data_IF_622834396922
#
_entry.id   IF_622834396922
#
_cell.length_a   1.000
_cell.length_b   1.000
_cell.length_c   1.000
_cell.angle_alpha   90.00
_cell.angle_beta   90.00
_cell.angle_gamma   90.00
#
_symmetry.space_group_name_H-M   'P 1'
#
loop_
_entity.id
_entity.type
_entity.pdbx_description
1 polymer ?
#
# COMPACT_ATOMS: atom_id res chain seq x y z
N UNK A 1 17.25 -3.17 28.44
CA UNK A 1 16.09 -3.07 29.13
C UNK A 1 16.55 -1.58 30.01
N UNK A 2 15.28 -0.32 29.67
CA UNK A 2 15.62 0.47 29.84
C UNK A 2 14.16 0.93 30.48
N UNK A 3 14.10 1.18 31.69
CA UNK A 3 13.17 1.79 32.71
C UNK A 3 12.80 3.22 32.37
N UNK A 4 11.34 3.41 31.74
CA UNK A 4 10.66 4.69 31.70
C UNK A 4 9.24 4.27 32.83
N UNK A 5 9.73 5.74 33.69
CA UNK A 5 8.48 6.02 34.66
C UNK A 5 8.39 7.60 34.69
N UNK A 6 7.47 8.21 33.94
CA UNK A 6 7.43 9.78 34.44
C UNK A 6 6.15 10.20 32.99
N UNK A 7 5.11 10.59 33.48
CA UNK A 7 4.13 10.28 32.31
C UNK A 7 4.47 12.19 31.56
N UNK A 8 3.60 11.33 30.14
CA UNK A 8 3.53 12.19 29.13
C UNK A 8 4.93 13.20 28.55
N UNK A 9 5.82 12.64 28.03
CA UNK A 9 7.31 13.56 28.01
C UNK A 9 8.18 12.43 26.99
N UNK A 10 8.24 12.81 25.71
CA UNK A 10 9.12 11.70 25.12
C UNK A 10 10.61 12.89 24.74
N UNK A 11 11.28 12.04 25.80
CA UNK A 11 13.11 12.48 25.55
C UNK A 11 13.77 11.01 25.31
N UNK A 12 14.34 10.58 23.89
CA UNK A 12 15.18 9.39 23.58
C UNK A 12 16.45 9.68 23.33
N UNK A 13 17.46 10.39 24.06
CA UNK A 13 18.65 10.79 23.51
C UNK A 13 19.23 10.43 22.23
N UNK A 14 19.69 11.23 21.42
CA UNK A 14 19.85 10.41 20.03
C UNK A 14 18.86 11.43 18.55
N UNK A 15 19.84 12.97 18.37
CA UNK A 15 18.93 13.53 17.07
C UNK A 15 17.29 13.33 17.33
N UNK A 16 17.06 13.74 18.43
CA UNK A 16 15.41 13.75 19.01
C UNK A 16 14.18 13.91 17.99
N UNK A 17 13.71 13.13 17.41
CA UNK A 17 11.63 13.88 16.44
C UNK A 17 11.48 13.99 18.00
N UNK A 18 10.36 15.06 17.79
CA UNK A 18 9.08 15.02 18.52
C UNK A 18 8.11 14.60 18.53
N UNK A 19 7.38 13.33 19.09
CA UNK A 19 6.26 13.28 18.83
C UNK A 19 5.28 13.70 20.13
N UNK A 20 4.06 14.29 19.70
CA UNK A 20 3.33 14.67 20.27
C UNK A 20 2.06 14.01 20.23
N UNK A 21 1.82 12.85 21.70
CA UNK A 21 0.87 11.76 21.72
C UNK A 21 -0.98 12.92 22.16
N UNK A 22 -1.63 12.23 21.68
CA UNK A 22 -2.89 12.63 22.35
C UNK A 22 -3.12 12.01 23.58
N UNK A 23 -4.08 12.57 24.83
CA UNK A 23 -4.09 12.02 25.96
C UNK A 23 -4.55 10.47 26.03
N UNK A 24 -5.25 10.08 25.39
CA UNK A 24 -5.55 8.27 24.96
C UNK A 24 -4.03 7.51 24.68
N UNK A 25 -3.87 6.81 25.41
CA UNK A 25 -2.66 6.25 26.17
C UNK A 25 -1.72 5.07 25.10
N UNK A 26 -1.03 5.56 23.91
CA UNK A 26 -0.53 4.85 22.27
C UNK A 26 0.63 4.27 23.55
N UNK A 27 0.41 2.53 23.00
CA UNK A 27 1.43 1.85 23.19
C UNK A 27 2.79 2.13 23.82
N UNK A 28 3.52 2.75 24.83
CA UNK A 28 4.83 2.32 24.35
C UNK A 28 5.81 2.05 23.45
N UNK A 29 5.54 0.25 22.78
CA UNK A 29 6.00 0.05 21.63
C UNK A 29 5.50 0.65 20.34
N UNK A 30 4.30 0.87 19.98
CA UNK A 30 4.09 1.48 18.85
C UNK A 30 4.71 2.79 18.87
N UNK A 31 4.76 3.86 20.25
CA UNK A 31 5.52 4.84 20.22
C UNK A 31 6.65 4.81 19.76
N UNK A 32 7.68 3.78 20.25
CA UNK A 32 8.88 3.54 19.83
C UNK A 32 9.67 3.19 18.53
N UNK A 33 8.50 2.17 17.79
CA UNK A 33 8.52 1.47 16.26
C UNK A 33 8.55 2.83 15.15
N UNK A 34 7.59 4.03 16.12
CA UNK A 34 6.95 4.76 15.14
C UNK A 34 8.04 5.72 15.01
N UNK A 35 8.56 6.59 16.22
CA UNK A 35 10.13 7.19 16.34
C UNK A 35 11.10 6.83 15.74
N UNK A 36 11.41 5.67 16.22
CA UNK A 36 12.26 5.15 15.24
C UNK A 36 12.68 5.41 13.62
N UNK A 37 11.52 5.01 13.16
CA UNK A 37 10.88 5.08 11.19
C UNK A 37 11.37 6.59 11.58
N UNK A 38 10.50 7.72 12.29
CA UNK A 38 10.53 8.92 11.56
C UNK A 38 12.27 9.05 11.62
N UNK A 39 12.91 9.18 12.13
CA UNK A 39 14.22 9.37 12.46
C UNK A 39 14.92 8.58 10.83
N UNK A 40 14.87 7.68 10.89
CA UNK A 40 16.02 6.76 10.19
C UNK A 40 14.68 7.49 8.82
N UNK A 41 13.66 7.91 7.96
CA UNK A 41 13.43 8.94 7.04
C UNK A 41 13.69 10.00 7.27
N UNK A 42 13.90 11.29 8.41
CA UNK A 42 14.46 12.07 8.41
C UNK A 42 15.92 12.04 7.74
N UNK A 43 16.94 11.18 8.52
CA UNK A 43 17.96 10.97 8.16
C UNK A 43 18.15 10.48 6.40
N UNK A 44 16.86 9.80 6.06
CA UNK A 44 17.13 9.66 4.23
C UNK A 44 17.26 10.45 3.26
N UNK A 45 15.56 11.24 3.99
CA UNK A 45 15.93 12.79 3.11
C UNK A 45 16.61 13.73 3.44
N UNK A 46 17.00 14.17 4.45
CA UNK A 46 18.00 14.92 4.75
C UNK A 46 19.34 14.75 3.61
N UNK A 47 19.85 13.42 3.42
CA UNK A 47 21.09 12.92 2.43
C UNK A 47 20.28 12.91 0.91
N UNK A 48 19.22 13.25 0.87
CA UNK A 48 18.54 12.83 -0.57
C UNK A 48 18.45 14.30 -0.96
N UNK A 49 17.81 15.53 -0.31
CA UNK A 49 17.49 16.93 -0.48
C UNK A 49 18.67 17.60 -0.19
N UNK A 50 19.79 17.25 0.96
CA UNK A 50 20.17 18.27 1.48
C UNK A 50 19.72 19.46 1.88
N UNK A 51 20.33 20.51 1.70
CA UNK A 51 19.74 21.77 2.55
C UNK A 51 18.75 22.31 1.81
N UNK A 52 17.54 21.56 1.17
CA UNK A 52 16.40 21.90 1.05
C UNK A 52 15.16 20.87 1.69
N UNK A 53 15.64 20.01 2.54
CA UNK A 53 15.29 19.13 3.41
C UNK A 53 14.68 20.02 4.67
N UNK A 54 13.25 20.25 5.12
CA UNK A 54 13.39 21.31 6.27
C UNK A 54 11.79 20.15 7.11
N UNK A 55 12.56 19.57 8.07
CA UNK A 55 11.37 18.51 9.16
C UNK A 55 10.22 19.11 9.48
N UNK A 56 8.85 18.65 9.17
CA UNK A 56 7.81 18.93 9.74
C UNK A 56 7.59 20.05 10.87
N UNK A 57 7.11 21.02 10.75
CA UNK A 57 6.77 22.27 11.68
C UNK A 57 6.02 21.82 12.44
N UNK A 58 4.86 21.24 12.51
CA UNK A 58 3.95 20.68 13.36
C UNK A 58 3.98 19.33 13.97
N UNK A 59 5.53 18.74 13.49
CA UNK A 59 5.97 17.52 14.31
C UNK A 59 5.10 16.55 13.75
N UNK A 60 5.30 15.59 14.46
CA UNK A 60 4.51 14.24 14.93
C UNK A 60 3.36 13.82 15.98
N UNK A 61 2.25 13.37 15.30
CA UNK A 61 1.17 13.62 16.01
C UNK A 61 0.69 11.48 15.95
N UNK A 62 0.86 11.45 17.10
CA UNK A 62 0.47 9.84 17.12
C UNK A 62 -1.08 9.91 18.43
N UNK A 63 -2.03 9.69 17.50
CA UNK A 63 -3.64 9.27 17.92
C UNK A 63 -4.01 7.81 18.33
N UNK A 64 -4.47 7.39 19.61
CA UNK A 64 -4.95 6.12 19.94
C UNK A 64 -6.74 6.30 19.39
N UNK A 65 -7.13 5.64 18.23
CA UNK A 65 -8.63 5.79 18.37
C UNK A 65 -9.24 4.69 18.42
N UNK A 66 -8.17 3.54 19.35
CA UNK A 66 -8.84 2.28 18.92
C UNK A 66 -9.96 2.23 20.49
N UNK A 67 -9.27 3.15 21.19
CA UNK A 67 -10.15 3.20 22.77
C UNK A 67 -11.28 4.23 22.38
N UNK A 68 -11.66 5.41 21.48
CA UNK A 68 -12.55 5.94 21.31
C UNK A 68 -13.86 5.00 21.17
N UNK A 69 -13.94 3.50 20.92
CA UNK A 69 -14.87 2.57 21.16
C UNK A 69 -15.26 2.45 22.58
N UNK A 70 -14.62 2.16 23.79
CA UNK A 70 -14.62 2.17 24.48
C UNK A 70 -16.20 3.40 25.29
N UNK A 71 -15.78 4.51 24.85
CA UNK A 71 -16.42 5.42 25.54
C UNK A 71 -18.17 5.61 24.52
N UNK A 72 -17.79 5.61 23.56
CA UNK A 72 -19.12 5.89 22.42
C UNK A 72 -20.14 4.06 22.44
N UNK A 73 -19.50 3.18 22.77
CA UNK A 73 -20.20 2.02 23.20
C UNK A 73 -20.18 1.84 24.77
N UNK A 74 -21.18 2.13 25.29
CA UNK A 74 -21.93 2.31 27.11
C UNK A 74 -21.65 0.70 27.38
N UNK A 75 -21.08 0.17 26.97
CA UNK A 75 -20.89 -1.26 27.70
C UNK A 75 -20.17 -1.25 29.04
N UNK A 76 -21.08 -0.92 29.91
CA UNK A 76 -20.55 -1.58 31.64
C UNK A 76 -21.20 -3.39 31.45
N UNK A 77 -20.28 -3.84 31.82
CA UNK A 77 -20.02 -5.23 32.34
C UNK A 77 -21.49 -5.58 33.25
N UNK A 78 -22.16 -6.18 32.78
CA UNK A 78 -22.79 -7.35 33.72
C UNK A 78 -23.63 -7.99 33.83
N UNK A 79 -23.85 -9.27 33.76
CA UNK A 79 -24.61 -10.39 33.74
C UNK A 79 -25.95 -10.51 33.77
N UNK A 80 -26.05 -11.00 32.58
CA UNK A 80 -27.25 -11.40 31.81
C UNK A 80 -28.91 -12.24 32.78
N UNK A 81 -29.95 -12.79 32.14
CA UNK A 81 -30.20 -13.12 30.87
C UNK A 81 -31.68 -12.04 30.38
N UNK A 82 -31.51 -12.32 28.91
CA UNK A 82 -33.45 -12.54 28.09
C UNK A 82 -34.13 -11.37 27.50
N UNK A 83 -34.37 -11.79 26.64
CA UNK A 83 -35.65 -11.60 25.60
C UNK A 83 -35.30 -10.16 24.65
N UNK A 84 -35.92 -10.12 23.07
CA UNK A 84 -35.94 -9.34 22.15
C UNK A 84 -37.32 -9.18 21.76
N UNK A 85 -37.88 -8.01 21.06
CA UNK A 85 -37.43 -6.85 20.87
C UNK A 85 -38.77 -6.20 20.62
N UNK A 86 -39.30 -4.91 20.74
CA UNK A 86 -40.09 -3.91 19.66
C UNK A 86 -39.95 -2.14 20.48
N UNK A 87 -40.14 -1.54 19.33
CA UNK A 87 -39.71 -0.12 19.76
C UNK A 87 -38.98 0.97 19.93
N UNK A 88 -38.90 1.93 18.72
CA UNK A 88 -38.32 3.28 19.00
C UNK A 88 -39.49 3.75 19.84
N UNK A 89 -39.42 4.83 20.66
CA UNK A 89 -38.85 6.35 19.83
C UNK A 89 -37.66 7.18 21.14
N UNK A 90 -37.28 8.36 20.50
CA UNK A 90 -37.09 9.27 21.57
C UNK A 90 -35.47 9.35 22.06
N UNK A 91 -34.76 10.75 21.59
CA UNK A 91 -33.94 11.17 21.80
C UNK A 91 -33.69 11.84 23.68
N UNK A 92 -32.72 11.82 24.37
CA UNK A 92 -33.22 12.55 25.29
C UNK A 92 -32.09 13.74 25.31
N UNK A 93 -32.43 14.81 25.44
CA UNK A 93 -31.80 16.29 25.66
C UNK A 93 -30.21 16.35 26.27
N UNK A 94 -29.43 16.83 25.50
CA UNK A 94 -28.41 17.28 26.99
C UNK A 94 -28.15 18.26 28.10
N UNK A 95 -27.78 16.99 28.82
CA UNK A 95 -27.65 17.89 30.43
C UNK A 95 -26.58 18.22 30.29
N UNK A 96 -25.79 19.30 30.91
CA UNK A 96 -24.70 19.87 31.33
C UNK A 96 -23.46 19.19 32.02
N UNK A 97 -22.35 18.74 31.41
CA UNK A 97 -21.40 18.30 32.54
C UNK A 97 -20.47 16.59 32.09
N UNK A 98 -20.17 16.88 30.99
CA UNK A 98 -18.32 16.00 31.12
C UNK A 98 -17.45 16.85 29.80
N UNK A 99 -17.17 17.71 30.29
CA UNK A 99 -15.62 18.50 29.45
C UNK A 99 -15.08 16.92 28.36
N UNK A 100 -15.55 17.12 27.55
CA UNK A 100 -14.69 16.18 26.06
C UNK A 100 -13.51 16.75 26.20
N UNK A 101 -12.53 16.46 26.02
CA UNK A 101 -11.00 16.82 25.79
C UNK A 101 -10.90 16.96 24.25
N UNK A 102 -10.29 18.00 24.25
CA UNK A 102 -10.01 18.09 22.55
C UNK A 102 -10.13 17.68 21.85
N UNK A 103 -11.10 16.85 20.78
CA UNK A 103 -10.81 16.19 19.69
C UNK A 103 -10.19 17.31 18.64
N UNK A 104 -8.89 16.31 18.58
CA UNK A 104 -7.61 17.36 17.38
C UNK A 104 -8.52 17.28 16.38
N UNK A 105 -9.24 18.23 15.50
CA UNK A 105 -9.30 18.26 14.56
C UNK A 105 -8.26 18.53 13.66
N UNK A 106 -7.12 17.91 13.48
CA UNK A 106 -6.54 17.57 12.21
C UNK A 106 -7.06 18.09 11.04
N UNK A 107 -6.50 19.76 10.21
CA UNK A 107 -6.90 20.27 9.10
C UNK A 107 -7.41 19.48 7.95
N UNK A 108 -6.76 17.94 7.73
CA UNK A 108 -6.77 16.88 7.18
C UNK A 108 -7.55 15.76 7.06
N UNK A 109 -7.44 15.53 8.50
CA UNK A 109 -7.91 14.22 9.13
C UNK A 109 -9.76 14.60 9.30
N UNK A 110 -9.70 15.98 9.49
CA UNK A 110 -11.78 16.37 9.44
C UNK A 110 -12.07 15.62 10.79
N UNK A 111 -11.98 14.75 10.97
CA UNK A 111 -12.55 13.69 12.43
C UNK A 111 -11.86 12.47 12.64
N UNK A 112 -12.03 12.03 13.94
CA UNK A 112 -10.99 10.72 14.52
C UNK A 112 -11.56 9.81 13.69
N UNK A 113 -12.68 9.70 13.01
CA UNK A 113 -12.77 8.21 12.33
C UNK A 113 -12.17 8.47 10.71
N UNK A 114 -11.91 9.63 10.14
CA UNK A 114 -11.37 9.53 9.13
C UNK A 114 -9.71 9.13 9.16
N UNK A 115 -9.17 9.64 10.27
CA UNK A 115 -7.68 9.18 11.16
C UNK A 115 -8.16 8.06 11.10
N UNK A 116 -9.43 6.95 11.30
CA UNK A 116 -8.96 5.51 12.51
C UNK A 116 -8.04 4.51 11.13
N UNK A 117 -7.99 3.87 11.57
CA UNK A 117 -6.77 2.99 10.59
C UNK A 117 -5.94 3.65 9.99
N UNK A 118 -5.80 4.89 10.14
CA UNK A 118 -4.58 5.64 8.60
C UNK A 118 -3.52 6.52 9.24
N UNK A 119 -2.92 6.91 8.60
CA UNK A 119 -2.07 7.63 8.56
C UNK A 119 -2.17 8.75 7.70
N UNK A 120 -1.45 10.25 7.95
CA UNK A 120 -1.73 11.17 6.83
C UNK A 120 -0.66 12.25 7.19
N UNK A 121 0.09 12.92 5.96
CA UNK A 121 0.86 13.89 6.00
C UNK A 121 -0.30 15.08 5.88
N UNK A 122 -0.44 16.00 6.85
CA UNK A 122 -1.46 17.47 6.65
C UNK A 122 -0.78 18.67 6.07
N UNK A 123 -0.75 19.24 5.16
CA UNK A 123 0.12 19.91 4.50
C UNK A 123 -0.16 21.38 5.29
N UNK A 124 -1.62 21.29 5.87
CA UNK A 124 -2.06 22.84 6.76
C UNK A 124 -1.71 23.05 8.21
N UNK A 125 -1.21 21.53 8.41
CA UNK A 125 -1.09 21.60 9.92
C UNK A 125 0.91 21.79 9.71
N UNK A 126 0.97 21.01 8.96
CA UNK A 126 2.69 20.66 8.75
C UNK A 126 3.65 19.60 9.42
N UNK A 127 2.31 18.84 9.93
CA UNK A 127 2.49 17.18 10.62
C UNK A 127 1.89 16.18 9.97
N UNK A 128 2.62 15.03 10.56
CA UNK A 128 2.40 13.56 9.87
C UNK A 128 1.38 13.16 11.47
N UNK A 129 0.12 13.10 11.10
CA UNK A 129 -0.62 12.13 12.24
C UNK A 129 -1.01 10.54 11.40
N UNK A 130 -0.69 9.89 13.46
CA UNK A 130 -0.52 8.02 12.25
C UNK A 130 -1.63 8.22 13.51
N UNK A 131 -2.65 7.13 13.18
CA UNK A 131 -3.36 6.41 14.31
C UNK A 131 -2.72 5.04 14.91
N UNK A 132 -1.65 5.43 16.01
CA UNK A 132 -1.01 4.53 16.59
C UNK A 132 -1.61 3.51 17.50
N UNK A 133 -3.26 3.41 17.82
CA UNK A 133 -3.69 2.79 18.40
C UNK A 133 -4.51 1.73 17.78
N UNK A 134 -4.91 1.59 16.03
CA UNK A 134 -5.17 0.84 15.50
C UNK A 134 -4.71 0.66 13.74
N UNK A 135 -4.31 1.46 13.69
CA UNK A 135 -2.89 1.29 12.32
C UNK A 135 -1.77 0.19 13.29
N UNK A 136 -1.18 1.04 13.68
CA UNK A 136 0.22 0.32 13.81
C UNK A 136 0.25 -1.32 14.43
N UNK A 137 -0.71 -1.39 15.26
CA UNK A 137 -0.53 -2.72 15.32
C UNK A 137 -1.25 -3.38 14.39
N UNK A 138 -2.28 -3.26 13.60
CA UNK A 138 -2.23 -3.97 12.11
C UNK A 138 -1.19 -4.23 11.29
N UNK A 139 -0.89 -3.28 10.90
CA UNK A 139 0.33 -3.17 10.16
C UNK A 139 1.70 -4.00 10.52
N UNK A 140 2.15 -3.84 11.79
CA UNK A 140 2.75 -4.42 12.85
C UNK A 140 2.60 -5.67 12.75
N UNK A 141 1.83 -6.67 12.93
CA UNK A 141 1.21 -7.77 12.84
C UNK A 141 0.95 -8.28 11.51
N UNK A 142 0.93 -7.69 10.49
CA UNK A 142 0.28 -8.25 9.00
C UNK A 142 1.29 -8.00 8.38
N UNK A 143 2.54 -7.09 8.36
CA UNK A 143 3.41 -6.70 7.34
C UNK A 143 4.65 -6.47 7.89
N UNK A 144 5.10 -6.50 9.23
CA UNK A 144 6.12 -6.37 10.18
C UNK A 144 6.49 -5.40 9.99
N UNK A 145 7.78 -4.90 10.83
CA UNK A 145 8.33 -3.37 11.06
C UNK A 145 8.65 -2.81 9.53
N UNK A 146 8.53 -3.56 8.25
CA UNK A 146 8.91 -3.15 6.66
C UNK A 146 7.66 -2.60 6.16
N UNK A 147 6.44 -3.05 6.71
CA UNK A 147 5.28 -2.70 6.24
C UNK A 147 5.21 -1.19 7.39
N UNK A 148 5.30 -1.05 8.45
CA UNK A 148 4.88 0.16 9.12
C UNK A 148 6.04 1.49 8.52
N UNK A 149 7.12 1.08 8.10
CA UNK A 149 8.28 1.41 7.41
C UNK A 149 7.88 2.01 5.89
N UNK A 150 7.26 0.65 5.07
CA UNK A 150 6.85 1.33 3.98
C UNK A 150 5.70 2.69 3.82
N UNK A 151 4.39 2.35 4.60
CA UNK A 151 3.10 3.32 5.01
C UNK A 151 3.90 4.50 5.77
N UNK A 152 4.78 4.62 6.91
CA UNK A 152 5.52 6.01 7.17
C UNK A 152 5.99 6.69 5.62
N UNK A 153 6.87 5.90 4.71
CA UNK A 153 7.58 6.46 3.87
C UNK A 153 6.94 6.96 3.02
N UNK A 154 5.45 6.48 3.16
CA UNK A 154 4.53 7.22 1.75
C UNK A 154 4.42 8.48 2.59
N UNK A 155 3.33 8.40 3.43
CA UNK A 155 3.51 9.67 4.45
C UNK A 155 4.85 10.60 4.11
N UNK A 156 5.77 10.23 4.06
CA UNK A 156 7.19 11.57 4.19
C UNK A 156 7.46 11.89 2.67
N UNK A 157 6.74 10.70 2.18
CA UNK A 157 6.57 11.14 0.38
C UNK A 157 5.80 12.83 0.11
N UNK A 158 5.02 12.66 0.93
CA UNK A 158 3.82 13.79 0.74
C UNK A 158 4.52 14.98 1.68
N UNK A 159 5.34 14.58 2.93
CA UNK A 159 6.07 15.70 3.33
C UNK A 159 6.90 16.24 2.30
N UNK A 160 7.50 15.64 1.74
CA UNK A 160 8.70 15.78 0.90
C UNK A 160 8.15 16.81 -0.58
N UNK A 161 7.50 16.34 -0.80
CA UNK A 161 6.08 16.69 -2.02
C UNK A 161 5.93 18.52 -1.60
N UNK A 162 5.73 18.45 -0.46
CA UNK A 162 5.73 20.26 0.27
C UNK A 162 6.61 20.47 0.44
N UNK A 163 7.57 20.17 0.53
CA UNK A 163 9.20 20.73 0.26
C UNK A 163 9.46 21.16 -1.41
N UNK A 164 9.50 20.37 -2.19
CA UNK A 164 9.94 20.39 -3.66
C UNK A 164 9.42 20.73 -4.89
N UNK A 165 7.70 20.32 -4.34
CA UNK A 165 6.74 20.20 -4.97
C UNK A 165 6.12 18.61 -5.63
N UNK A 166 4.70 18.84 -5.85
CA UNK A 166 4.13 20.06 -6.22
C UNK A 166 3.45 20.10 -4.66
N UNK A 167 3.44 21.48 -4.25
CA UNK A 167 2.28 21.62 -3.30
C UNK A 167 0.98 21.84 -3.57
N UNK A 168 0.52 21.67 -2.09
CA UNK A 168 -1.25 21.46 -2.08
C UNK A 168 -1.92 22.88 -2.99
N UNK A 169 -1.10 23.83 -2.80
CA UNK A 169 -1.33 25.13 -3.92
C UNK A 169 -1.39 24.68 -5.31
N UNK A 170 -0.49 24.12 -5.59
CA UNK A 170 -0.23 23.90 -7.14
C UNK A 170 -0.80 22.76 -7.69
N UNK A 171 -1.55 22.12 -6.67
CA UNK A 171 -2.23 20.74 -7.06
C UNK A 171 -3.77 21.49 -7.01
N UNK A 172 -4.05 22.35 -6.34
CA UNK A 172 -5.33 23.05 -6.90
C UNK A 172 -5.24 23.73 -7.86
N UNK A 173 -4.18 24.76 -8.12
CA UNK A 173 -4.18 25.45 -9.28
C UNK A 173 -4.00 24.79 -10.49
N UNK A 174 -3.56 23.49 -10.76
CA UNK A 174 -3.47 23.18 -11.57
C UNK A 174 -3.53 20.95 -11.50
N UNK A 175 -4.95 20.90 -11.38
CA UNK A 175 -5.62 19.63 -10.95
C UNK A 175 -5.08 18.51 -12.12
N UNK A 176 -4.92 19.17 -13.47
CA UNK A 176 -4.65 18.11 -14.61
C UNK A 176 -3.39 17.73 -14.88
N UNK A 177 -2.50 18.93 -14.01
CA UNK A 177 -0.94 18.63 -14.13
C UNK A 177 -0.63 17.87 -12.85
N UNK A 178 -1.31 18.02 -12.09
CA UNK A 178 -1.24 17.80 -10.50
C UNK A 178 -2.35 16.77 -9.86
N UNK A 179 -3.08 15.68 -10.94
CA UNK A 179 -3.85 15.17 -10.13
C UNK A 179 -3.94 14.17 -9.02
N UNK A 180 -4.70 13.83 -8.21
CA UNK A 180 -4.26 12.62 -6.74
C UNK A 180 -3.47 11.63 -7.37
N UNK A 181 -4.41 10.82 -8.60
CA UNK A 181 -3.27 9.58 -8.92
C UNK A 181 -1.63 9.57 -8.49
N UNK A 182 -1.02 11.12 -9.37
CA UNK A 182 -0.07 11.08 -9.56
C UNK A 182 0.79 11.47 -8.50
N UNK A 183 -0.06 12.05 -7.65
CA UNK A 183 0.52 12.84 -6.24
C UNK A 183 0.65 11.33 -5.33
N UNK A 184 -0.08 10.45 -5.10
CA UNK A 184 -0.10 8.85 -4.88
C UNK A 184 0.92 8.37 -4.95
N UNK A 185 1.14 8.12 -6.41
CA UNK A 185 2.01 7.18 -7.35
C UNK A 185 3.81 7.76 -6.91
N UNK A 186 3.69 9.50 -6.70
CA UNK A 186 4.63 9.71 -6.35
C UNK A 186 5.34 9.48 -4.66
N UNK A 187 4.11 9.28 -4.17
CA UNK A 187 4.46 8.97 -2.55
C UNK A 187 4.45 7.58 -2.33
N UNK A 188 4.46 6.52 -3.40
CA UNK A 188 4.64 5.34 -3.59
C UNK A 188 5.71 5.06 -3.57
N UNK A 189 6.21 5.83 -4.80
CA UNK A 189 7.62 5.60 -4.98
C UNK A 189 8.67 6.38 -4.34
N UNK A 190 8.06 6.85 -3.10
CA UNK A 190 9.17 7.86 -2.46
C UNK A 190 9.48 7.01 -1.30
N UNK A 191 8.12 5.59 -1.08
CA UNK A 191 8.47 4.44 -0.07
C UNK A 191 9.05 3.71 -0.71
N UNK A 192 8.91 3.64 -2.36
CA UNK A 192 10.43 2.48 -2.66
C UNK A 192 11.62 3.26 -2.42
N UNK A 193 11.84 3.95 -2.95
CA UNK A 193 13.30 5.07 -2.91
C UNK A 193 14.18 4.66 -1.07
N UNK A 194 12.78 5.12 -0.43
CA UNK A 194 13.30 4.51 1.03
C UNK A 194 13.67 2.99 1.33
N UNK A 195 12.61 2.30 0.65
CA UNK A 195 12.85 0.52 1.00
C UNK A 195 14.17 -0.09 0.15
N UNK A 196 14.46 0.93 -0.96
CA UNK A 196 15.57 0.56 -1.11
C UNK A 196 17.39 0.56 -0.36
N UNK A 197 16.56 2.20 0.07
CA UNK A 197 18.00 2.34 0.88
C UNK A 197 18.17 1.52 2.55
N UNK A 198 17.00 1.18 3.05
CA UNK A 198 16.67 0.52 4.15
C UNK A 198 17.30 -0.95 4.01
N UNK A 199 17.18 -1.55 2.66
CA UNK A 199 17.47 -3.23 2.30
C UNK A 199 18.92 -2.99 1.31
N UNK A 200 19.59 -1.98 1.21
CA UNK A 200 20.97 -2.03 0.17
C UNK A 200 22.14 -1.64 1.56
N UNK A 201 21.26 -1.08 2.17
CA UNK A 201 22.67 -0.72 3.02
C UNK A 201 23.30 -1.84 4.81
N UNK A 202 24.79 -1.83 4.91
CA UNK A 202 25.12 -2.49 5.34
C UNK A 202 24.72 -1.42 6.67
N UNK A 203 24.76 -2.20 8.49
CA UNK A 203 24.52 -1.40 9.21
C UNK A 203 25.10 -0.33 9.59
N UNK A 204 25.38 0.78 9.14
CA UNK A 204 26.17 2.13 10.19
C UNK A 204 26.99 2.43 11.45
N UNK A 205 28.06 1.60 12.02
CA UNK A 205 28.08 1.51 12.98
C UNK A 205 27.70 3.31 14.06
N UNK A 206 26.64 3.07 14.84
CA UNK A 206 26.24 4.24 15.86
C UNK A 206 25.01 4.87 15.06
N UNK A 207 24.75 4.14 13.88
CA UNK A 207 22.85 4.94 13.46
C UNK A 207 22.14 4.29 13.47
N UNK A 208 20.90 4.79 13.68
CA UNK A 208 19.35 4.17 14.35
C UNK A 208 18.73 3.24 13.04
N UNK A 209 19.63 2.80 12.22
CA UNK A 209 19.37 2.71 10.82
C UNK A 209 18.34 1.74 10.81
N UNK A 210 17.33 1.66 10.25
CA UNK A 210 16.91 0.07 9.94
C UNK A 210 17.19 -0.35 8.71
N UNK A 211 17.57 -1.63 9.27
CA UNK A 211 18.08 -2.76 8.29
C UNK A 211 17.02 -3.73 7.78
N UNK A 212 16.67 -3.45 6.66
CA UNK A 212 15.61 -4.76 5.70
C UNK A 212 15.91 -6.00 5.12
N UNK A 213 16.19 -6.70 5.45
CA UNK A 213 16.89 -7.96 4.78
C UNK A 213 15.74 -8.11 3.01
N UNK A 214 16.46 -7.89 2.33
CA UNK A 214 15.75 -8.43 0.76
C UNK A 214 14.35 -9.23 0.77
N UNK A 215 14.22 -10.06 1.38
CA UNK A 215 13.95 -11.25 1.31
C UNK A 215 12.56 -10.70 1.83
N UNK A 216 12.24 -9.65 2.90
CA UNK A 216 11.39 -9.27 3.77
C UNK A 216 10.13 -8.22 2.72
N UNK A 217 11.02 -7.59 1.35
CA UNK A 217 10.48 -6.63 1.06
C UNK A 217 9.23 -7.30 0.71
N UNK A 218 8.60 -8.49 -0.47
CA UNK A 218 7.70 -8.49 -0.47
C UNK A 218 6.38 -8.18 0.20
N UNK A 219 6.25 -8.99 1.74
CA UNK A 219 5.75 -8.41 2.93
C UNK A 219 5.52 -7.55 3.30
N UNK A 220 6.92 -6.33 3.21
CA UNK A 220 6.42 -4.92 3.49
C UNK A 220 5.73 -3.95 2.41
N UNK A 221 5.83 -4.18 1.31
CA UNK A 221 5.18 -3.83 0.40
C UNK A 221 3.72 -3.68 0.21
N UNK A 222 3.47 -5.46 1.02
CA UNK A 222 1.81 -5.20 0.76
C UNK A 222 0.94 -4.72 1.82
N UNK A 223 1.21 -3.83 2.62
CA UNK A 223 0.55 -2.25 3.21
C UNK A 223 0.17 -1.80 2.27
N UNK A 224 1.28 -1.17 1.16
CA UNK A 224 0.55 -0.40 0.20
C UNK A 224 -0.36 -1.08 -0.75
N UNK A 225 0.10 -1.85 -1.32
CA UNK A 225 -1.03 -2.88 -2.13
C UNK A 225 -2.28 -2.90 -1.98
N UNK A 226 -2.17 -3.31 -0.06
CA UNK A 226 -3.56 -3.65 0.69
C UNK A 226 -4.43 -2.72 0.45
N UNK A 227 -3.91 -1.54 1.17
CA UNK A 227 -4.37 -0.49 1.61
C UNK A 227 -4.72 0.45 -0.18
N UNK A 228 -5.30 -0.85 -1.46
CA UNK A 228 -5.18 -0.13 -2.47
C UNK A 228 -6.77 0.50 -2.07
N UNK A 229 -7.48 1.36 -3.40
CA UNK A 229 -9.02 1.20 -3.79
C UNK A 229 -9.46 -0.16 -4.47
N UNK A 230 -10.67 0.12 -4.03
CA UNK A 230 -11.65 -1.14 -4.62
C UNK A 230 -11.81 -0.79 -6.50
N UNK A 231 -11.73 -1.65 -7.26
CA UNK A 231 -11.76 -1.91 -8.75
C UNK A 231 -13.47 -1.44 -9.31
N UNK A 232 -14.27 -0.96 -7.73
CA UNK A 232 -15.65 -0.41 -8.10
C UNK A 232 -15.33 1.33 -7.08
N UNK A 233 -14.58 1.31 -6.91
CA UNK A 233 -14.50 2.50 -5.70
C UNK A 233 -14.36 3.52 -6.73
N UNK A 234 -15.82 4.74 -6.88
CA UNK A 234 -15.49 6.06 -7.20
C UNK A 234 -13.96 6.51 -6.95
N UNK A 235 -13.27 7.24 -8.20
CA UNK A 235 -12.30 8.24 -7.82
C UNK A 235 -12.41 9.63 -7.41
N UNK A 236 -11.81 9.45 -5.80
CA UNK A 236 -12.23 10.82 -5.50
C UNK A 236 -10.98 11.60 -4.82
N UNK A 237 -10.54 12.81 -4.17
CA UNK A 237 -9.51 13.55 -3.32
C UNK A 237 -8.95 12.35 -2.73
N UNK A 238 -9.52 11.04 -1.93
CA UNK A 238 -8.88 9.87 -1.46
C UNK A 238 -8.62 8.94 -1.91
N UNK A 239 -8.38 9.22 -3.26
CA UNK A 239 -8.27 7.89 -4.41
C UNK A 239 -6.22 7.77 -4.36
N UNK A 240 -5.89 6.62 -3.61
CA UNK A 240 -4.51 6.01 -3.59
C UNK A 240 -4.38 5.48 -5.05
N UNK A 241 -5.63 4.64 -5.61
CA UNK A 241 -4.45 3.74 -6.84
C UNK A 241 -5.20 2.62 -6.36
N UNK A 242 -5.11 2.09 -7.50
CA UNK A 242 -4.89 -0.01 -8.11
C UNK A 242 -4.21 -0.27 -7.69
N UNK A 243 -3.94 -1.79 -7.08
CA UNK A 243 -2.86 -2.27 -6.42
C UNK A 243 -1.29 -2.29 -7.11
N UNK A 244 -1.67 -2.35 -8.41
CA UNK A 244 -0.70 -2.66 -9.61
C UNK A 244 0.09 -1.04 -9.74
N UNK A 245 -0.85 -0.48 -10.08
CA UNK A 245 -0.21 1.07 -10.12
C UNK A 245 0.69 1.40 -9.46
N UNK A 246 0.17 1.24 -7.97
CA UNK A 246 0.84 1.33 -6.50
C UNK A 246 2.23 0.64 -6.84
N UNK A 247 2.06 -0.37 -6.76
CA UNK A 247 3.33 -1.69 -6.63
C UNK A 247 4.14 -0.78 -7.84
N UNK A 248 3.73 -0.47 -8.62
CA UNK A 248 4.59 0.16 -10.03
C UNK A 248 5.50 1.32 -9.65
N UNK A 249 4.55 1.80 -9.31
CA UNK A 249 5.59 3.11 -7.77
C UNK A 249 6.57 2.86 -7.29
N UNK A 250 6.35 2.02 -6.30
CA UNK A 250 7.24 1.86 -5.27
C UNK A 250 8.37 0.90 -6.11
N UNK A 251 8.39 0.01 -7.04
CA UNK A 251 8.77 -0.57 -7.60
C UNK A 251 10.29 0.66 -8.59
N UNK A 252 9.45 1.75 -9.21
CA UNK A 252 10.43 2.69 -9.72
C UNK A 252 11.10 3.38 -8.63
N UNK A 253 10.64 3.61 -7.47
CA UNK A 253 11.26 4.18 -6.44
C UNK A 253 12.49 3.32 -6.11
N UNK A 254 12.44 2.08 -5.45
CA UNK A 254 13.45 1.01 -5.08
C UNK A 254 14.11 0.66 -6.07
N UNK A 255 14.45 1.18 -7.95
CA UNK A 255 15.37 0.62 -8.77
C UNK A 255 15.87 2.10 -9.15
N UNK A 256 15.27 3.27 -9.40
CA UNK A 256 15.45 4.75 -9.86
C UNK A 256 16.11 5.49 -8.68
N UNK A 257 15.57 5.65 -7.67
CA UNK A 257 15.92 6.48 -6.56
C UNK A 257 15.03 7.53 -6.42
N UNK A 258 15.17 7.84 -5.39
CA UNK A 258 14.11 9.72 -4.77
C UNK A 258 14.15 10.17 -5.83
N UNK A 259 15.10 10.63 -6.66
CA UNK A 259 14.75 11.43 -7.47
C UNK A 259 14.09 11.50 -8.94
N UNK A 260 14.14 10.35 -9.24
CA UNK A 260 13.10 9.64 -10.15
C UNK A 260 11.49 10.05 -9.75
N UNK A 261 11.35 10.03 -8.44
CA UNK A 261 10.18 10.04 -7.99
C UNK A 261 9.44 11.78 -8.23
N UNK A 262 9.83 12.92 -7.96
CA UNK A 262 9.73 13.96 -8.29
C UNK A 262 9.40 14.55 -9.85
N UNK A 263 10.32 13.91 -10.53
CA UNK A 263 10.19 13.51 -11.90
C UNK A 263 9.22 12.88 -12.87
N UNK A 264 8.18 12.18 -11.63
CA UNK A 264 6.90 11.91 -12.51
C UNK A 264 5.83 12.85 -12.87
N UNK A 265 5.44 12.43 -14.53
CA UNK A 265 4.59 13.44 -15.03
C UNK A 265 3.60 12.08 -15.11
N UNK A 266 2.45 12.92 -15.08
CA UNK A 266 0.74 11.91 -15.51
C UNK A 266 1.06 11.19 -16.65
N UNK A 267 1.74 11.51 -17.77
CA UNK A 267 2.21 11.28 -19.20
C UNK A 267 3.51 9.96 -19.09
N UNK A 268 3.30 9.80 -17.71
CA UNK A 268 4.52 8.69 -17.23
C UNK A 268 3.91 7.58 -16.88
N UNK A 269 2.75 7.79 -16.10
CA UNK A 269 2.06 6.86 -15.65
C UNK A 269 1.04 5.68 -16.54
N UNK A 270 1.48 4.98 -17.03
CA UNK A 270 0.73 3.95 -17.66
C UNK A 270 -0.19 3.18 -16.81
N UNK A 271 -1.08 3.95 -16.59
CA UNK A 271 -1.97 3.05 -15.23
C UNK A 271 -3.09 2.22 -15.65
N UNK A 272 -3.35 1.36 -14.72
CA UNK A 272 -4.54 0.11 -15.13
C UNK A 272 -6.00 1.15 -14.39
N UNK A 273 -5.76 2.25 -13.91
CA UNK A 273 -6.89 2.69 -13.32
C UNK A 273 -7.72 3.43 -14.91
N UNK A 274 -8.84 3.30 -14.93
CA UNK A 274 -9.52 3.82 -15.78
C UNK A 274 -9.03 3.18 -17.39
N UNK A 275 -8.34 2.19 -17.48
CA UNK A 275 -8.23 1.53 -18.72
C UNK A 275 -9.55 1.40 -19.89
N UNK A 276 -9.60 1.82 -20.29
CA UNK A 276 -10.38 1.49 -21.66
C UNK A 276 -10.46 -0.65 -22.10
N UNK A 277 -11.78 -0.60 -22.05
CA UNK A 277 -11.94 -1.96 -22.58
C UNK A 277 -12.13 -2.92 -21.18
N UNK A 278 -12.05 -2.53 -20.12
CA UNK A 278 -12.44 -2.66 -19.18
C UNK A 278 -13.85 -2.79 -18.71
N UNK A 279 -14.57 -3.25 -17.85
CA UNK A 279 -15.62 -3.65 -17.27
C UNK A 279 -15.70 -3.54 -15.67
N UNK A 280 -16.56 -3.04 -14.83
CA UNK A 280 -16.49 -3.68 -13.24
C UNK A 280 -16.56 -5.46 -13.04
N UNK A 281 -15.96 -5.77 -12.22
CA UNK A 281 -15.81 -7.43 -11.97
C UNK A 281 -17.36 -7.61 -12.28
N UNK A 282 -17.91 -8.59 -12.08
CA UNK A 282 -19.52 -9.33 -11.84
C UNK A 282 -19.52 -9.82 -10.90
N UNK A 283 -20.64 -10.67 -10.02
CA UNK A 283 -20.91 -10.94 -8.74
C UNK A 283 -20.72 -12.79 -9.10
N UNK A 284 -20.90 -12.54 -10.54
CA UNK A 284 -20.82 -14.22 -11.00
C UNK A 284 -19.60 -14.27 -11.76
N UNK A 285 -19.10 -15.76 -11.51
CA UNK A 285 -17.68 -15.82 -12.10
C UNK A 285 -18.01 -16.06 -13.49
N UNK A 286 -16.95 -15.59 -14.77
CA UNK A 286 -16.94 -15.87 -15.85
C UNK A 286 -17.18 -17.18 -16.34
N UNK A 287 -15.87 -18.36 -15.95
CA UNK A 287 -16.04 -19.40 -15.95
C UNK A 287 -16.41 -20.80 -14.82
N UNK A 288 -17.14 -21.56 -15.22
CA UNK A 288 -18.23 -22.72 -14.26
C UNK A 288 -16.69 -23.31 -13.33
N UNK A 289 -15.42 -23.17 -13.65
CA UNK A 289 -15.01 -23.94 -12.78
C UNK A 289 -13.16 -23.29 -13.66
N UNK A 290 -11.79 -23.70 -11.97
CA UNK A 290 -10.66 -23.78 -12.78
C UNK A 290 -10.19 -24.57 -14.16
N UNK A 291 -11.13 -25.38 -14.62
CA UNK A 291 -10.81 -26.15 -15.60
C UNK A 291 -10.51 -25.54 -17.01
N UNK A 292 -12.05 -24.69 -16.65
CA UNK A 292 -12.63 -23.95 -17.70
C UNK A 292 -11.55 -22.74 -17.84
N UNK A 293 -11.17 -22.41 -16.40
CA UNK A 293 -10.28 -21.13 -16.80
C UNK A 293 -8.47 -21.32 -17.38
N UNK A 294 -8.23 -22.66 -16.75
CA UNK A 294 -7.02 -23.08 -17.87
C UNK A 294 -6.98 -23.36 -19.13
N UNK A 295 -8.23 -23.67 -19.74
CA UNK A 295 -8.36 -23.64 -20.95
C UNK A 295 -8.74 -22.28 -21.78
N UNK A 296 -9.29 -21.76 -20.96
CA UNK A 296 -9.28 -20.18 -21.85
C UNK A 296 -7.84 -19.44 -21.43
N UNK A 297 -6.75 -19.64 -20.28
CA UNK A 297 -5.64 -19.10 -20.47
C UNK A 297 -4.30 -19.65 -21.67
N UNK A 298 -5.14 -20.69 -21.72
CA UNK A 298 -3.70 -21.52 -22.81
C UNK A 298 -4.74 -21.11 -24.07
N UNK A 299 -6.14 -20.69 -24.76
CA UNK A 299 -6.53 -19.89 -25.62
C UNK A 299 -5.62 -18.70 -25.93
N UNK A 300 -5.68 -18.12 -24.84
CA UNK A 300 -4.57 -16.62 -24.63
C UNK A 300 -3.29 -16.89 -24.89
N UNK A 301 -2.65 -17.94 -24.45
CA UNK A 301 -1.56 -17.61 -24.79
C UNK A 301 -0.94 -17.73 -26.51
N UNK A 302 -2.14 -18.94 -27.09
CA UNK A 302 -1.55 -19.13 -28.26
C UNK A 302 -1.80 -17.94 -29.34
N UNK A 303 -2.31 -16.75 -28.65
CA UNK A 303 -2.31 -15.65 -29.44
C UNK A 303 -1.64 -14.65 -28.84
N UNK A 304 -0.94 -14.56 -27.78
CA UNK A 304 0.37 -14.10 -27.27
C UNK A 304 1.49 -14.28 -27.97
N UNK A 305 2.01 -15.57 -27.39
CA UNK A 305 3.58 -16.49 -27.92
C UNK A 305 3.06 -17.14 -29.33
N UNK A 306 3.66 -16.97 -30.14
CA UNK A 306 3.62 -17.64 -31.27
C UNK A 306 4.08 -19.73 -30.47
N UNK A 307 5.18 -19.76 -29.91
CA UNK A 307 5.62 -20.66 -29.22
C UNK A 307 4.80 -21.53 -28.46
N UNK A 308 3.65 -21.03 -28.32
CA UNK A 308 2.62 -21.08 -26.73
C UNK A 308 1.65 -22.03 -27.68
N UNK A 309 1.34 -21.88 -29.27
CA UNK A 309 0.51 -22.66 -30.30
C UNK A 309 0.68 -24.30 -29.65
N UNK A 310 -0.66 -24.59 -29.12
CA UNK A 310 -0.88 -26.13 -28.91
C UNK A 310 -0.60 -26.65 -27.55
N UNK A 311 0.52 -25.86 -27.35
CA UNK A 311 1.45 -26.45 -25.96
C UNK A 311 0.31 -26.59 -24.65
N UNK A 312 -0.60 -26.93 -24.17
CA UNK A 312 -1.25 -26.93 -23.25
C UNK A 312 -0.43 -26.88 -21.85
N UNK A 313 -0.16 -25.84 -20.99
CA UNK A 313 0.24 -25.63 -19.62
C UNK A 313 -1.00 -26.25 -18.59
N UNK A 314 -0.55 -26.34 -17.31
CA UNK A 314 -1.30 -27.03 -16.12
C UNK A 314 -0.50 -26.53 -14.96
N UNK A 315 -1.03 -25.40 -14.26
CA UNK A 315 -0.63 -24.62 -12.94
C UNK A 315 -0.02 -25.97 -12.12
N UNK A 316 0.30 -25.42 -11.16
CA UNK A 316 0.90 -26.40 -10.01
C UNK A 316 -0.35 -26.39 -9.25
N UNK A 317 -0.30 -27.08 -8.25
CA UNK A 317 -1.26 -27.31 -7.05
C UNK A 317 -0.89 -26.67 -5.76
N UNK A 318 -0.06 -25.90 -5.86
CA UNK A 318 0.14 -24.50 -4.96
C UNK A 318 -0.06 -23.52 -5.43
N UNK A 319 0.27 -23.18 -6.79
CA UNK A 319 -0.24 -22.16 -7.33
C UNK A 319 -1.63 -21.81 -7.77
N UNK A 320 -2.19 -22.87 -7.88
CA UNK A 320 -3.37 -22.90 -8.35
C UNK A 320 -4.61 -22.73 -6.87
N UNK A 321 -3.90 -23.47 -5.45
CA UNK A 321 -4.23 -22.97 -4.18
C UNK A 321 -4.25 -21.56 -4.25
N UNK A 322 -2.97 -20.66 -4.25
CA UNK A 322 -2.94 -19.26 -3.91
C UNK A 322 -3.70 -18.38 -4.93
N UNK A 323 -3.76 -19.04 -6.16
CA UNK A 323 -4.53 -18.39 -7.21
C UNK A 323 -6.29 -18.15 -6.84
N UNK A 324 -6.74 -19.46 -6.21
CA UNK A 324 -8.30 -19.39 -6.19
C UNK A 324 -8.50 -18.92 -5.14
N UNK A 325 -7.91 -18.16 -4.20
CA UNK A 325 -8.48 -16.85 -3.00
C UNK A 325 -8.34 -15.81 -3.62
N UNK A 326 -7.92 -15.10 -4.54
CA UNK A 326 -7.73 -14.57 -5.24
C UNK A 326 -8.72 -14.21 -6.15
N UNK A 327 -8.78 -15.09 -7.56
CA UNK A 327 -9.58 -14.72 -8.26
C UNK A 327 -9.35 -15.40 -10.07
N UNK A 328 -10.26 -15.75 -10.88
CA UNK A 328 -10.09 -16.04 -11.66
C UNK A 328 -9.26 -15.80 -12.79
N UNK A 329 -8.88 -14.78 -12.67
CA UNK A 329 -7.31 -14.04 -13.76
C UNK A 329 -6.22 -14.33 -13.05
N UNK A 330 -6.36 -14.12 -11.52
CA UNK A 330 -5.08 -15.11 -10.75
C UNK A 330 -4.91 -16.88 -11.28
N UNK A 331 -6.08 -17.14 -11.53
CA UNK A 331 -6.28 -18.83 -11.88
C UNK A 331 -5.39 -18.88 -12.82
N UNK A 332 -6.32 -18.43 -14.14
CA UNK A 332 -5.47 -18.12 -15.64
C UNK A 332 -3.78 -17.87 -15.14
N UNK A 333 -3.66 -16.57 -14.35
CA UNK A 333 -2.23 -15.98 -14.30
C UNK A 333 -1.16 -17.13 -13.88
N UNK A 334 -1.75 -18.43 -13.17
CA UNK A 334 -0.94 -19.41 -12.44
C UNK A 334 -0.78 -20.58 -13.90
N UNK A 335 -1.66 -20.90 -15.07
CA UNK A 335 -1.51 -21.07 -16.10
C UNK A 335 -0.25 -20.61 -16.48
N UNK A 336 -0.14 -19.15 -17.09
CA UNK A 336 0.69 -18.58 -18.02
C UNK A 336 1.64 -19.02 -17.33
N UNK A 337 2.55 -18.71 -15.77
CA UNK A 337 2.94 -18.58 -15.04
C UNK A 337 4.12 -20.23 -14.97
N UNK A 338 3.45 -21.46 -15.28
CA UNK A 338 3.33 -22.64 -15.65
C UNK A 338 3.92 -23.13 -17.21
N UNK A 339 3.51 -21.93 -17.89
CA UNK A 339 3.71 -22.00 -19.26
C UNK A 339 5.59 -21.02 -19.44
N UNK A 340 5.49 -19.64 -18.57
CA UNK A 340 6.48 -19.09 -18.67
C UNK A 340 7.77 -19.93 -18.15
N UNK A 341 7.43 -20.75 -17.08
CA UNK A 341 8.70 -21.48 -16.01
C UNK A 341 9.27 -22.27 -17.43
N UNK A 342 8.79 -22.91 -18.32
CA UNK A 342 9.33 -24.08 -19.07
C UNK A 342 9.60 -23.06 -20.38
N UNK A 343 9.28 -22.14 -20.72
CA UNK A 343 9.48 -21.01 -22.15
C UNK A 343 10.62 -20.20 -21.93
N UNK A 344 10.65 -19.29 -20.58
CA UNK A 344 11.67 -18.43 -20.32
C UNK A 344 11.92 -18.90 -18.95
N UNK A 345 12.52 -19.64 -17.80
CA UNK A 345 12.66 -20.03 -16.83
C UNK A 345 13.38 -19.08 -16.09
N UNK A 346 14.28 -18.01 -16.62
CA UNK A 346 15.09 -17.03 -15.71
C UNK A 346 14.41 -15.33 -15.60
N UNK A 347 12.80 -15.43 -16.48
CA UNK A 347 12.09 -14.39 -16.65
C UNK A 347 10.73 -15.04 -16.67
N UNK A 348 10.22 -15.72 -16.00
CA UNK A 348 9.32 -16.47 -15.53
C UNK A 348 8.14 -15.28 -15.58
N UNK A 349 8.26 -14.84 -13.94
CA UNK A 349 7.67 -13.56 -13.73
C UNK A 349 7.49 -12.50 -14.49
N UNK A 350 8.35 -11.93 -15.42
CA UNK A 350 8.08 -11.01 -16.25
C UNK A 350 7.20 -11.52 -17.57
N UNK A 351 7.29 -12.83 -17.61
CA UNK A 351 6.42 -13.35 -18.92
C UNK A 351 5.40 -13.25 -18.43
N UNK A 352 4.39 -13.61 -17.24
CA UNK A 352 3.67 -13.26 -16.71
C UNK A 352 2.97 -11.77 -16.75
N UNK A 353 4.15 -10.73 -16.27
CA UNK A 353 3.87 -9.56 -16.78
C UNK A 353 3.67 -9.36 -17.86
N UNK A 354 4.38 -9.28 -19.10
CA UNK A 354 4.24 -9.06 -20.24
C UNK A 354 2.54 -9.85 -20.57
N UNK A 355 2.30 -11.20 -20.50
CA UNK A 355 1.34 -11.67 -20.66
C UNK A 355 -0.10 -10.47 -20.08
N UNK A 356 0.29 -10.28 -18.68
CA UNK A 356 -1.23 -9.66 -18.16
C UNK A 356 -1.12 -8.37 -18.88
N UNK A 357 0.08 -7.81 -19.08
CA UNK A 357 -0.46 -6.13 -19.76
C UNK A 357 -1.38 -6.73 -21.14
N UNK A 358 -0.89 -7.63 -21.79
CA UNK A 358 -1.15 -8.11 -23.19
C UNK A 358 -2.53 -8.02 -23.26
N UNK A 359 -3.02 -8.83 -22.13
CA UNK A 359 -4.63 -8.93 -21.89
C UNK A 359 -5.23 -7.85 -21.64
N UNK A 360 -5.09 -7.42 -20.33
CA UNK A 360 -5.82 -5.94 -19.59
C UNK A 360 -5.86 -4.95 -20.26
N UNK A 361 -7.43 -5.10 -20.52
CA UNK A 361 -7.78 -4.19 -21.52
C UNK A 361 -8.36 -4.01 -22.72
N UNK A 362 -7.37 -5.27 -23.58
CA UNK A 362 -7.76 -5.44 -24.77
C UNK A 362 -8.73 -7.11 -25.10
N UNK A 363 -8.57 -7.37 -24.18
CA UNK A 363 -9.81 -8.86 -24.07
C UNK A 363 -10.94 -8.32 -24.16
N UNK A 364 -12.10 -9.56 -24.96
CA UNK A 364 -13.12 -9.14 -25.14
C UNK A 364 -13.89 -9.17 -24.25
N UNK A 365 -15.22 -8.80 -23.84
CA UNK A 365 -15.72 -8.53 -22.35
C UNK A 365 -16.19 -9.99 -21.76
N UNK A 366 -16.36 -10.14 -20.99
CA UNK A 366 -16.47 -11.56 -20.16
C UNK A 366 -15.18 -12.74 -20.57
N UNK A 367 -14.22 -12.20 -20.90
CA UNK A 367 -12.69 -13.03 -21.05
C UNK A 367 -11.75 -12.77 -19.55
N UNK A 368 -10.67 -13.12 -19.66
CA UNK A 368 -9.49 -13.17 -19.40
C UNK A 368 -9.26 -11.92 -19.67
N UNK A 369 -8.71 -10.77 -18.56
CA UNK A 369 -8.22 -9.88 -18.78
C UNK A 369 -9.40 -8.48 -19.29
N UNK A 370 -10.58 -8.71 -18.99
CA UNK A 370 -11.50 -7.82 -19.42
C UNK A 370 -11.96 -7.10 -18.25
N UNK A 371 -11.98 -7.65 -16.82
CA UNK A 371 -12.27 -6.76 -15.52
C UNK A 371 -11.24 -5.91 -15.15
N UNK A 372 -11.71 -4.98 -14.39
CA UNK A 372 -10.80 -4.02 -13.74
C UNK A 372 -9.91 -4.73 -12.76
N UNK A 373 -10.52 -5.37 -12.04
CA UNK A 373 -9.46 -6.12 -11.33
C UNK A 373 -8.61 -7.03 -11.86
N UNK A 374 -8.55 -7.72 -12.79
CA UNK A 374 -8.00 -8.34 -13.60
C UNK A 374 -6.41 -8.59 -13.11
N UNK A 375 -5.91 -6.81 -13.67
CA UNK A 375 -4.13 -6.57 -13.68
C UNK A 375 -3.68 -7.13 -12.13
N UNK A 376 -4.44 -6.74 -11.11
CA UNK A 376 -4.50 -6.76 -9.59
C UNK A 376 -4.28 -7.99 -8.93
N UNK A 377 -5.11 -9.25 -9.47
CA UNK A 377 -5.41 -10.54 -9.85
C UNK A 377 -3.69 -11.24 -9.86
N UNK A 378 -3.17 -10.58 -11.03
CA UNK A 378 -2.21 -10.91 -11.44
C UNK A 378 -0.89 -10.95 -10.75
N UNK A 379 -1.02 -9.80 -10.06
CA UNK A 379 -0.19 -9.40 -9.27
C UNK A 379 0.22 -9.66 -7.72
N UNK A 380 -1.34 -10.30 -7.09
CA UNK A 380 -1.61 -10.83 -5.96
C UNK A 380 -1.29 -11.96 -6.17
N UNK A 381 -1.10 -13.16 -7.00
CA UNK A 381 -0.50 -14.15 -7.04
C UNK A 381 0.89 -13.95 -7.08
N UNK A 382 1.51 -13.30 -8.00
CA UNK A 382 2.95 -12.71 -7.37
C UNK A 382 3.29 -12.71 -6.03
N UNK A 383 2.60 -11.87 -5.59
CA UNK A 383 2.93 -11.46 -3.74
C UNK A 383 2.75 -12.16 -3.24
N UNK A 384 1.68 -13.48 -3.29
CA UNK A 384 1.80 -14.20 -2.14
C UNK A 384 2.36 -15.29 -2.62
N UNK A 385 2.29 -15.58 -3.62
CA UNK A 385 4.51 -16.32 -3.97
C UNK A 385 5.41 -15.75 -3.33
N UNK A 386 5.39 -14.37 -3.41
CA UNK A 386 6.84 -13.71 -3.20
C UNK A 386 7.36 -13.65 -1.93
N UNK A 387 6.26 -13.73 -0.90
CA UNK A 387 6.38 -13.61 0.56
C UNK A 387 6.81 -14.67 1.03
N UNK A 388 6.83 -15.66 0.66
CA UNK A 388 7.91 -16.82 1.61
C UNK A 388 9.11 -17.28 0.32
N UNK A 389 9.33 -16.56 -0.26
CA UNK A 389 10.90 -17.00 -1.61
C UNK A 389 11.92 -15.89 -1.29
N UNK A 390 13.14 -16.21 -0.90
CA UNK A 390 13.86 -15.58 -1.21
C UNK A 390 14.53 -14.98 -2.10
N UNK A 391 13.91 -15.53 -3.28
CA UNK A 391 14.15 -14.98 -4.43
C UNK A 391 12.71 -13.65 -4.53
N UNK A 392 11.45 -13.31 -3.71
CA UNK A 392 10.51 -12.42 -4.08
C UNK A 392 10.18 -11.46 -4.37
N UNK A 393 11.30 -10.63 -3.90
CA UNK A 393 11.79 -9.36 -4.61
C UNK A 393 11.80 -9.25 -5.96
N UNK A 394 12.40 -10.14 -6.68
CA UNK A 394 13.39 -10.39 -7.93
C UNK A 394 11.77 -10.45 -9.06
N UNK A 395 11.03 -11.46 -8.24
CA UNK A 395 9.82 -12.18 -9.08
C UNK A 395 8.61 -10.93 -9.08
N UNK A 396 8.53 -9.83 -8.38
CA UNK A 396 7.85 -8.73 -8.28
C UNK A 396 8.58 -7.89 -9.33
N UNK A 397 9.74 -7.35 -9.23
CA UNK A 397 10.31 -6.52 -9.95
C UNK A 397 10.53 -7.15 -11.23
N UNK A 398 10.56 -8.38 -11.58
CA UNK A 398 10.31 -8.93 -12.59
C UNK A 398 9.02 -8.89 -13.63
N UNK A 399 8.19 -9.27 -12.70
CA UNK A 399 6.29 -8.89 -13.40
C UNK A 399 6.37 -7.69 -13.67
N UNK A 400 6.91 -6.38 -12.75
CA UNK A 400 6.34 -5.26 -12.89
C UNK A 400 7.16 -5.04 -14.73
N UNK A 401 8.87 -5.60 -14.29
CA UNK A 401 9.68 -4.85 -15.94
C UNK A 401 8.38 -5.63 -17.15
N UNK A 402 8.22 -7.05 -17.13
CA UNK A 402 6.80 -7.22 -17.95
C UNK A 402 5.90 -6.52 -18.32
N UNK A 403 5.08 -6.01 -17.29
CA UNK A 403 4.41 -5.58 -17.40
C UNK A 403 4.37 -3.87 -18.00
N UNK A 404 5.09 -3.63 -17.85
CA UNK A 404 5.70 -2.06 -18.59
C UNK A 404 6.03 -2.15 -19.71
N UNK A 405 7.51 -3.49 -19.80
CA UNK A 405 7.98 -3.33 -21.23
C UNK A 405 7.75 -4.71 -22.44
N UNK A 406 6.74 -5.07 -21.75
CA UNK A 406 6.06 -6.53 -22.55
C UNK A 406 7.06 -7.50 -22.71
N UNK A 407 6.87 -8.34 -23.35
CA UNK A 407 7.75 -9.37 -23.71
C UNK A 407 9.06 -9.37 -24.50
N UNK A 408 9.56 -8.44 -25.02
CA UNK A 408 10.76 -7.78 -25.50
C UNK A 408 11.44 -7.72 -24.33
N UNK A 409 10.71 -6.80 -23.08
CA UNK A 409 11.57 -6.73 -21.79
C UNK A 409 12.59 -7.70 -20.94
N UNK A 410 11.80 -9.20 -21.39
CA UNK A 410 12.15 -10.31 -20.80
C UNK A 410 13.12 -11.17 -21.49
N UNK A 411 14.01 -10.71 -22.05
CA UNK A 411 15.03 -11.35 -22.67
C UNK A 411 16.28 -11.22 -22.49
#
# INVERSE_FOLDING_TARGET
>A
MVDIDGGAGLDTGGTLIHLRQTPTVVSTTSGRDVAALLTDLETFWSRQLEGAFTTPRGGYLLTDTADVRAVSSGATASSGPTASPTSTPAAPSAGPGASAGPTADYSCAGNADALRSNAFYCPGDDAIVIDAGALVPVVRSSYGIGGLAAALAHEYGHLVQARIGPTSAQQRDDPERYPQVLIEAQADCAAGAYLAWAAGTSPVPGTARLNLPVATLPRSISTLVDFRDSATAPTSELFHGYGLDRLRAVVRGYQQGARSCAAMRVGDLDLTLGRAGTTAPSATERYPDAAAVAGAANAALDSFDPGARGVAARASDADLAAATEIGQFAQGSATVLAFGRRRIPAAADCYLGAFSRARYGHSAAGTLGSWRSDADEAMDLVIARSTASATGWAQITEFVTGFGGGLAACR
#
